data_IF_036484781303
#
_entry.id   IF_036484781303
#
_cell.length_a   1.000
_cell.length_b   1.000
_cell.length_c   1.000
_cell.angle_alpha   90.00
_cell.angle_beta   90.00
_cell.angle_gamma   90.00
#
_symmetry.space_group_name_H-M   'P 1'
#
loop_
_entity.id
_entity.type
_entity.pdbx_description
1 polymer ?
#
# COMPACT_ATOMS: atom_id res chain seq x y z
N UNK A 1 59.71 -64.50 24.57
CA UNK A 1 58.27 -65.56 24.15
C UNK A 1 57.38 -65.65 24.94
N UNK A 2 55.62 -65.92 23.98
CA UNK A 2 54.48 -65.78 24.40
C UNK A 2 53.46 -64.81 24.82
N UNK A 3 52.75 -64.86 24.52
CA UNK A 3 51.41 -63.55 24.37
C UNK A 3 50.65 -64.82 25.56
N UNK A 4 49.01 -64.43 25.41
CA UNK A 4 48.58 -63.17 25.99
C UNK A 4 47.43 -63.02 27.05
N UNK A 5 46.95 -62.07 27.50
CA UNK A 5 45.43 -61.41 27.83
C UNK A 5 44.47 -60.55 26.82
N UNK A 6 43.64 -60.19 26.80
CA UNK A 6 42.76 -59.68 25.76
C UNK A 6 41.71 -59.26 26.76
N UNK A 7 41.37 -57.56 26.79
CA UNK A 7 40.26 -57.93 27.24
C UNK A 7 39.83 -55.91 26.65
N UNK A 8 38.39 -56.10 26.45
CA UNK A 8 37.77 -55.11 25.30
C UNK A 8 37.66 -53.79 25.86
N UNK A 9 37.14 -52.99 25.37
CA UNK A 9 36.22 -52.03 25.22
C UNK A 9 36.40 -50.40 24.43
N UNK A 10 35.73 -50.00 23.06
CA UNK A 10 34.94 -49.79 22.68
C UNK A 10 34.82 -48.27 23.16
N UNK A 11 34.60 -47.75 21.93
CA UNK A 11 34.01 -46.46 21.67
C UNK A 11 34.79 -44.65 22.37
N UNK A 12 35.00 -43.46 22.05
CA UNK A 12 34.05 -42.56 21.26
C UNK A 12 34.88 -42.22 19.83
N UNK A 13 34.68 -41.57 18.86
CA UNK A 13 34.94 -40.23 17.69
C UNK A 13 34.10 -38.91 18.40
N UNK A 14 35.06 -38.63 19.17
CA UNK A 14 34.16 -36.88 19.25
C UNK A 14 34.51 -35.86 18.03
N UNK A 15 33.43 -35.95 17.20
CA UNK A 15 33.10 -34.83 15.98
C UNK A 15 32.97 -33.76 16.80
N UNK A 16 33.48 -32.59 16.75
CA UNK A 16 33.56 -31.46 16.84
C UNK A 16 32.20 -30.98 16.06
N UNK A 17 31.22 -30.75 16.78
CA UNK A 17 29.98 -29.85 16.72
C UNK A 17 30.27 -28.70 16.46
N UNK A 18 30.27 -28.14 15.74
CA UNK A 18 30.09 -26.24 15.36
C UNK A 18 28.15 -26.25 15.65
N UNK A 19 28.46 -26.09 16.92
CA UNK A 19 27.08 -25.04 17.12
C UNK A 19 26.85 -23.79 16.81
N UNK A 20 26.83 -23.37 15.67
CA UNK A 20 26.41 -21.88 14.99
C UNK A 20 24.92 -21.07 16.31
N UNK A 21 25.30 -20.88 17.63
CA UNK A 21 24.09 -20.33 17.84
C UNK A 21 23.57 -19.07 16.80
N UNK A 22 22.26 -19.40 16.38
CA UNK A 22 21.38 -18.65 16.04
C UNK A 22 21.77 -17.34 16.45
N UNK A 23 21.64 -16.56 16.19
CA UNK A 23 21.96 -14.51 16.53
C UNK A 23 20.42 -14.47 16.72
N UNK A 24 19.46 -14.59 18.07
CA UNK A 24 18.18 -14.20 18.10
C UNK A 24 18.56 -12.62 17.44
N UNK A 25 17.19 -12.09 17.06
CA UNK A 25 16.49 -11.01 16.79
C UNK A 25 16.75 -9.72 17.71
N UNK A 26 17.15 -9.02 18.02
CA UNK A 26 16.80 -7.93 19.08
C UNK A 26 15.31 -7.48 19.34
N UNK A 27 15.08 -7.61 20.67
CA UNK A 27 13.51 -7.69 20.65
C UNK A 27 13.27 -6.01 20.38
N UNK A 28 12.55 -5.52 19.86
CA UNK A 28 11.91 -4.03 19.56
C UNK A 28 11.58 -3.67 20.92
N UNK A 29 13.03 -2.27 21.45
CA UNK A 29 12.43 -1.55 22.24
C UNK A 29 11.46 -0.38 22.34
N UNK A 30 11.20 -0.21 21.27
CA UNK A 30 9.64 0.48 21.06
C UNK A 30 8.56 0.65 20.04
N UNK A 31 7.41 0.76 20.57
CA UNK A 31 6.36 0.68 19.88
C UNK A 31 6.15 1.34 18.19
N UNK A 32 6.85 2.10 18.04
CA UNK A 32 6.39 3.03 17.04
C UNK A 32 8.12 3.07 16.33
N UNK A 33 8.64 3.28 15.40
CA UNK A 33 9.96 3.46 14.89
C UNK A 33 10.05 5.42 14.60
N UNK A 34 11.21 6.05 14.51
CA UNK A 34 11.20 7.61 14.34
C UNK A 34 10.38 7.87 13.15
N UNK A 35 9.88 6.65 11.76
CA UNK A 35 9.79 7.91 10.66
C UNK A 35 7.86 8.19 10.70
N UNK A 36 8.38 9.22 9.87
CA UNK A 36 6.68 9.75 9.68
C UNK A 36 5.93 9.17 8.88
N UNK A 37 4.80 8.31 8.89
CA UNK A 37 4.03 7.39 8.03
C UNK A 37 2.75 7.90 7.91
N UNK A 38 2.71 7.98 6.41
CA UNK A 38 1.60 8.31 6.10
C UNK A 38 0.41 7.55 4.95
N UNK A 39 -0.34 7.79 4.21
CA UNK A 39 -1.28 6.67 3.55
C UNK A 39 -0.35 6.22 2.35
N UNK A 40 -0.17 5.56 2.15
CA UNK A 40 0.05 4.22 1.06
C UNK A 40 1.36 3.94 1.51
N UNK A 41 1.85 4.05 2.97
CA UNK A 41 3.04 3.45 3.32
C UNK A 41 2.39 1.60 3.95
N UNK A 42 3.56 1.15 4.28
CA UNK A 42 2.98 -0.54 4.48
C UNK A 42 4.60 -0.55 5.66
N UNK A 43 4.00 -1.54 6.16
CA UNK A 43 4.96 -2.08 7.17
C UNK A 43 4.32 -2.04 8.60
N UNK A 44 5.38 -2.53 10.09
CA UNK A 44 5.42 -2.49 11.04
C UNK A 44 4.52 -1.25 11.78
N UNK A 45 4.83 -0.30 11.67
CA UNK A 45 4.34 0.92 12.34
C UNK A 45 2.68 1.41 12.01
N UNK A 46 2.31 0.46 10.44
CA UNK A 46 0.92 1.08 10.07
C UNK A 46 0.24 -0.26 10.85
N UNK A 47 0.85 -1.32 10.94
CA UNK A 47 0.32 -3.00 11.66
C UNK A 47 -0.10 -2.44 13.34
N UNK A 48 0.96 -2.04 13.90
CA UNK A 48 1.22 -1.15 15.44
C UNK A 48 -0.37 -0.22 15.65
N UNK A 49 0.03 0.96 14.48
CA UNK A 49 -1.04 1.66 14.41
C UNK A 49 -2.82 1.05 13.97
N UNK A 50 -2.47 0.10 13.09
CA UNK A 50 -3.98 -0.05 13.17
C UNK A 50 -4.20 -1.05 13.98
N UNK A 51 -3.91 -1.68 14.86
CA UNK A 51 -4.18 -2.61 15.76
C UNK A 51 -4.80 -1.78 17.20
N UNK A 52 -3.82 -0.63 17.89
CA UNK A 52 -3.66 0.34 18.87
C UNK A 52 -5.56 1.48 18.30
N UNK A 53 -5.76 1.66 17.16
CA UNK A 53 -6.97 1.97 16.79
C UNK A 53 -7.22 1.20 16.75
N UNK A 54 -8.01 -0.25 16.39
CA UNK A 54 -8.68 -1.34 16.75
C UNK A 54 -8.79 -1.30 18.10
N UNK A 55 -8.32 -1.65 18.94
CA UNK A 55 -8.19 -1.71 20.24
C UNK A 55 -8.87 -0.41 20.75
N UNK A 56 -9.09 0.69 20.07
CA UNK A 56 -9.70 1.84 20.97
C UNK A 56 -11.19 2.15 19.76
N UNK A 57 -11.16 1.26 19.17
CA UNK A 57 -12.81 1.33 18.69
C UNK A 57 -12.67 1.95 17.04
N UNK A 58 -11.75 3.07 16.58
CA UNK A 58 -11.82 3.49 15.49
C UNK A 58 -11.52 3.42 13.89
N UNK A 59 -10.56 1.80 14.43
CA UNK A 59 -10.34 1.15 13.33
C UNK A 59 -11.29 -0.47 12.89
N UNK A 60 -12.01 -0.79 12.18
CA UNK A 60 -12.84 -2.05 11.84
C UNK A 60 -12.23 -3.11 10.88
N UNK A 61 -11.14 -2.35 10.44
CA UNK A 61 -10.44 -3.45 9.59
C UNK A 61 -9.18 -4.43 10.10
N UNK A 62 -8.86 -5.22 9.20
CA UNK A 62 -7.64 -6.15 9.32
C UNK A 62 -6.48 -5.69 9.83
N UNK A 63 -5.77 -5.77 11.01
CA UNK A 63 -4.25 -5.51 10.56
C UNK A 63 -3.40 -5.96 9.46
N UNK A 64 -3.71 -5.36 8.34
CA UNK A 64 -2.72 -6.23 7.51
C UNK A 64 -1.37 -5.29 7.21
N UNK A 65 -1.28 -4.21 7.93
CA UNK A 65 -0.31 -3.28 7.81
C UNK A 65 -0.13 -2.30 6.51
N UNK A 66 -1.62 -2.26 5.88
CA UNK A 66 -1.29 -1.39 4.45
C UNK A 66 -1.76 0.08 4.61
N UNK A 67 -1.60 0.96 5.16
CA UNK A 67 -1.87 2.11 5.43
C UNK A 67 -2.70 3.07 4.41
N UNK A 68 -4.19 2.50 3.99
CA UNK A 68 -5.22 2.93 3.30
C UNK A 68 -6.24 3.40 3.62
N UNK A 69 -7.10 3.67 2.92
CA UNK A 69 -7.90 4.57 3.36
C UNK A 69 -8.80 4.50 5.11
N UNK A 70 -9.28 2.82 5.19
CA UNK A 70 -9.74 2.93 6.36
C UNK A 70 -8.65 2.83 7.51
N UNK A 71 -7.37 2.90 7.18
CA UNK A 71 -6.62 3.29 8.53
C UNK A 71 -6.38 4.80 8.61
N UNK A 72 -6.32 5.48 7.50
CA UNK A 72 -6.78 6.75 7.34
C UNK A 72 -7.86 7.57 8.06
N UNK A 73 -9.14 7.18 7.89
CA UNK A 73 -10.47 7.56 8.67
C UNK A 73 -10.18 7.26 9.82
N UNK A 74 -9.57 6.38 10.54
CA UNK A 74 -9.30 5.90 11.36
C UNK A 74 -8.43 6.93 12.58
N UNK A 75 -7.62 7.07 11.70
CA UNK A 75 -6.26 7.92 12.27
C UNK A 75 -6.90 9.32 12.31
N UNK A 76 -7.58 9.89 11.17
CA UNK A 76 -8.25 11.04 11.17
C UNK A 76 -9.57 11.16 12.49
N UNK A 77 -10.04 10.30 12.41
CA UNK A 77 -11.35 10.00 13.53
C UNK A 77 -10.61 10.09 15.34
N UNK A 78 -9.51 9.38 14.96
CA UNK A 78 -8.54 9.10 16.27
C UNK A 78 -8.04 10.49 16.99
N UNK A 79 -7.07 11.28 15.45
CA UNK A 79 -6.60 12.88 15.86
C UNK A 79 -8.08 13.72 16.26
N UNK A 80 -9.06 13.95 15.63
CA UNK A 80 -10.44 14.82 16.19
C UNK A 80 -10.51 14.45 17.66
N UNK A 81 -11.43 13.25 17.63
CA UNK A 81 -11.60 12.79 19.16
C UNK A 81 -10.56 13.24 20.12
N UNK A 82 -9.32 13.24 19.88
CA UNK A 82 -8.01 13.64 21.07
C UNK A 82 -7.37 15.09 20.99
N UNK A 83 -8.75 15.83 20.23
CA UNK A 83 -8.18 17.36 20.21
C UNK A 83 -7.03 17.82 19.64
N UNK A 84 -6.33 16.45 18.29
CA UNK A 84 -5.17 16.96 17.47
C UNK A 84 -5.41 17.82 16.21
N UNK A 85 -4.54 17.76 15.66
CA UNK A 85 -4.60 18.21 14.12
C UNK A 85 -4.96 16.95 13.47
N UNK A 86 -5.78 17.45 12.45
CA UNK A 86 -6.63 16.44 11.73
C UNK A 86 -5.85 16.08 10.18
N UNK A 87 -4.81 15.41 10.11
CA UNK A 87 -3.96 15.76 8.94
C UNK A 87 -4.22 14.52 8.67
N UNK A 88 -4.17 13.16 8.89
CA UNK A 88 -4.14 11.96 8.55
C UNK A 88 -2.67 11.38 8.65
N UNK A 89 -2.15 11.64 9.18
CA UNK A 89 -0.50 11.23 9.31
C UNK A 89 0.24 10.56 10.77
N UNK A 90 0.39 9.85 10.70
CA UNK A 90 1.15 9.36 12.15
C UNK A 90 2.52 9.41 12.22
N UNK A 91 2.47 10.96 12.60
CA UNK A 91 3.50 11.61 13.04
C UNK A 91 4.03 11.30 14.57
N UNK A 92 4.79 11.75 14.94
CA UNK A 92 5.53 12.10 16.32
C UNK A 92 4.25 12.42 17.57
N UNK A 93 3.47 12.97 17.31
CA UNK A 93 2.52 13.46 18.41
C UNK A 93 1.64 12.64 18.36
N UNK A 94 1.23 12.12 17.55
CA UNK A 94 0.13 11.04 17.29
C UNK A 94 0.06 9.52 17.66
N UNK A 95 1.64 8.79 17.07
CA UNK A 95 2.66 8.21 17.69
C UNK A 95 2.06 8.41 19.57
N UNK A 96 2.40 9.18 19.77
CA UNK A 96 3.14 9.21 21.40
C UNK A 96 1.72 9.34 22.11
N UNK A 97 0.63 9.96 21.46
CA UNK A 97 -0.82 10.05 21.48
C UNK A 97 -1.25 8.50 21.53
N UNK A 98 -1.04 7.84 20.65
CA UNK A 98 -1.90 6.55 20.66
C UNK A 98 -1.27 5.48 21.10
N UNK A 99 0.26 5.28 21.99
CA UNK A 99 0.69 4.77 22.95
C UNK A 99 0.16 5.23 23.93
N UNK A 100 0.42 6.25 24.64
CA UNK A 100 -0.43 6.44 26.14
C UNK A 100 -2.03 6.78 25.90
N UNK A 101 -2.56 6.09 25.01
CA UNK A 101 -4.26 5.90 25.08
C UNK A 101 -4.06 4.19 25.20
N UNK A 102 -3.54 3.35 24.59
CA UNK A 102 -2.95 2.08 24.63
C UNK A 102 -1.69 1.40 25.33
N UNK A 103 -1.51 2.19 26.71
CA UNK A 103 -0.29 1.18 27.73
C UNK A 103 -0.19 -0.22 27.84
N UNK A 104 -1.68 -0.77 28.12
CA UNK A 104 -2.35 -1.86 27.83
C UNK A 104 -2.02 -2.66 26.91
N UNK A 105 -1.95 -2.41 25.81
CA UNK A 105 -1.84 -3.19 24.11
C UNK A 105 -0.79 -3.72 23.90
N UNK A 106 -0.70 -5.45 23.82
CA UNK A 106 0.11 -5.59 23.20
C UNK A 106 -0.10 -6.75 22.24
N UNK A 107 0.36 -6.38 21.38
CA UNK A 107 -0.22 -7.26 19.59
C UNK A 107 0.48 -8.17 19.82
N UNK A 108 -0.07 -9.22 19.26
CA UNK A 108 0.03 -10.71 19.00
C UNK A 108 0.99 -10.58 17.99
N UNK A 109 2.10 -11.67 17.97
CA UNK A 109 2.70 -12.44 16.67
C UNK A 109 2.55 -12.10 15.19
N UNK A 110 0.80 -12.19 15.27
CA UNK A 110 0.48 -12.71 13.91
C UNK A 110 -0.21 -10.99 13.32
N UNK A 111 -0.44 -10.22 14.90
CA UNK A 111 -1.00 -8.89 14.29
C UNK A 111 0.10 -8.07 14.26
N UNK A 112 1.27 -8.34 14.56
CA UNK A 112 2.55 -7.56 13.78
C UNK A 112 2.87 -8.00 12.95
N UNK A 113 2.58 -9.17 12.17
CA UNK A 113 2.90 -10.16 11.06
C UNK A 113 4.56 -10.24 10.78
N UNK A 114 4.76 -11.12 12.27
CA UNK A 114 6.05 -11.75 12.27
C UNK A 114 5.51 -13.41 11.66
N UNK A 115 6.22 -13.87 11.01
CA UNK A 115 5.91 -15.04 10.78
C UNK A 115 5.94 -15.90 11.41
N UNK A 116 4.68 -17.28 11.96
CA UNK A 116 4.80 -18.27 12.32
C UNK A 116 5.55 -19.42 11.01
N UNK A 117 6.68 -20.15 11.08
CA UNK A 117 7.18 -21.03 10.90
C UNK A 117 6.84 -20.69 8.87
N UNK A 118 8.06 -20.51 8.15
CA UNK A 118 8.09 -20.05 6.68
C UNK A 118 7.35 -21.35 5.78
N UNK A 119 6.43 -21.07 5.23
CA UNK A 119 5.59 -21.72 4.15
C UNK A 119 6.58 -21.21 2.87
N UNK A 120 6.94 -21.60 1.51
CA UNK A 120 7.61 -21.00 0.41
C UNK A 120 6.33 -20.32 -0.15
N UNK A 121 6.20 -18.80 -0.19
CA UNK A 121 5.39 -18.47 -1.49
C UNK A 121 5.64 -18.25 -2.42
N UNK A 122 4.44 -18.45 -4.16
CA UNK A 122 4.74 -18.45 -5.16
C UNK A 122 5.51 -17.42 -6.04
N UNK A 123 6.62 -17.80 -6.82
CA UNK A 123 7.13 -16.70 -7.90
C UNK A 123 6.32 -15.02 -8.02
N UNK A 124 6.90 -14.58 -7.09
CA UNK A 124 6.83 -13.00 -7.47
C UNK A 124 7.66 -12.17 -8.44
N UNK A 125 7.35 -12.14 -9.53
CA UNK A 125 8.10 -11.67 -10.80
C UNK A 125 7.66 -9.97 -11.25
N UNK A 126 6.39 -9.84 -10.78
CA UNK A 126 6.12 -8.21 -11.21
C UNK A 126 6.49 -7.31 -10.03
N UNK A 127 6.95 -7.68 -8.60
CA UNK A 127 6.97 -6.74 -8.03
C UNK A 127 8.30 -5.62 -7.64
N UNK A 128 9.24 -6.41 -8.47
CA UNK A 128 10.92 -5.62 -8.27
C UNK A 128 10.78 -4.80 -9.20
N UNK A 129 10.08 -4.75 -10.40
CA UNK A 129 10.13 -3.21 -10.97
C UNK A 129 9.62 -2.26 -10.79
N UNK A 130 8.32 -2.19 -9.91
CA UNK A 130 7.28 -0.85 -9.67
C UNK A 130 8.32 -0.29 -8.47
N UNK A 131 8.30 -1.41 -7.90
CA UNK A 131 9.06 -0.80 -6.40
C UNK A 131 10.26 0.24 -6.77
N UNK A 132 11.14 -0.03 -7.96
CA UNK A 132 12.12 0.85 -8.27
C UNK A 132 11.36 2.51 -8.50
N UNK A 133 10.30 2.23 -9.10
CA UNK A 133 9.44 3.53 -9.41
C UNK A 133 8.75 3.99 -8.00
N UNK A 134 8.78 3.60 -7.35
CA UNK A 134 8.15 3.76 -5.50
C UNK A 134 6.37 3.76 -6.11
N UNK A 135 6.47 2.68 -6.63
CA UNK A 135 5.01 2.27 -7.01
C UNK A 135 4.55 1.12 -5.88
N UNK A 136 3.64 1.26 -5.31
CA UNK A 136 3.88 -0.45 -4.18
C UNK A 136 2.89 -1.50 -5.65
N UNK A 137 2.61 -2.64 -4.65
CA UNK A 137 1.32 -3.16 -4.92
C UNK A 137 0.36 -2.88 -4.55
N UNK A 138 0.09 -2.08 -4.05
CA UNK A 138 -1.37 -1.82 -3.33
C UNK A 138 -1.68 -0.30 -4.01
N UNK A 139 -0.86 0.26 -4.91
CA UNK A 139 -0.87 1.46 -6.08
C UNK A 139 -1.08 0.75 -6.94
N UNK A 140 -0.81 0.07 -7.43
CA UNK A 140 -0.94 -1.18 -8.71
C UNK A 140 -3.20 -1.01 -8.60
N UNK A 141 -3.43 -2.03 -7.45
CA UNK A 141 -4.87 -2.46 -7.42
C UNK A 141 -5.59 -1.25 -7.22
N UNK A 142 -4.98 -0.22 -6.65
CA UNK A 142 -5.96 1.00 -6.44
C UNK A 142 -6.13 2.01 -7.78
N UNK A 143 -5.23 1.67 -8.81
CA UNK A 143 -5.24 2.74 -9.59
C UNK A 143 -6.05 1.63 -10.52
N UNK A 144 -5.64 0.40 -10.64
CA UNK A 144 -6.56 -0.72 -11.61
C UNK A 144 -8.28 -0.42 -11.19
N UNK A 145 -8.63 -0.24 -10.22
CA UNK A 145 -10.04 0.07 -9.35
C UNK A 145 -10.12 1.48 -9.83
N UNK A 146 -9.54 2.08 -9.55
CA UNK A 146 -10.14 3.50 -10.26
C UNK A 146 -10.16 4.07 -11.79
N UNK A 147 -9.23 3.42 -12.51
CA UNK A 147 -8.95 3.01 -13.85
C UNK A 147 -10.91 2.18 -14.31
N UNK A 148 -11.35 1.00 -13.49
CA UNK A 148 -12.19 0.45 -13.76
C UNK A 148 -13.50 1.05 -13.77
N UNK A 149 -13.57 1.98 -12.76
CA UNK A 149 -14.87 2.76 -12.17
C UNK A 149 -15.01 3.95 -13.25
N UNK A 150 -13.80 4.37 -13.68
CA UNK A 150 -13.52 5.64 -14.56
C UNK A 150 -14.32 5.32 -15.74
N UNK A 151 -13.73 3.91 -16.32
CA UNK A 151 -13.48 3.50 -17.63
C UNK A 151 -13.77 2.04 -18.18
N UNK A 152 -15.01 1.54 -17.02
CA UNK A 152 -15.60 0.27 -17.56
C UNK A 152 -16.50 0.38 -18.96
N UNK A 153 -16.49 -0.14 -20.05
CA UNK A 153 -16.91 -0.28 -21.31
C UNK A 153 -16.59 0.42 -22.08
N UNK A 154 -15.16 1.08 -21.77
CA UNK A 154 -14.30 2.25 -22.72
C UNK A 154 -13.85 1.33 -23.49
N UNK A 155 -12.76 1.75 -24.97
CA UNK A 155 -11.80 0.53 -25.67
C UNK A 155 -10.87 0.72 -24.64
N UNK A 156 -10.07 -0.01 -24.93
CA UNK A 156 -9.13 -0.60 -24.19
C UNK A 156 -7.93 0.95 -23.93
N UNK A 157 -7.64 1.52 -24.86
CA UNK A 157 -6.81 2.31 -25.09
C UNK A 157 -7.73 4.07 -24.30
N UNK A 158 -8.71 4.04 -24.15
CA UNK A 158 -9.40 4.80 -22.66
C UNK A 158 -9.02 4.71 -21.81
N UNK A 159 -8.87 3.53 -21.03
CA UNK A 159 -8.74 2.68 -19.53
C UNK A 159 -6.91 2.93 -19.93
N UNK A 160 -6.50 2.52 -20.89
CA UNK A 160 -5.21 3.13 -20.58
C UNK A 160 -4.65 4.48 -20.55
N UNK A 161 -5.80 5.57 -21.04
CA UNK A 161 -5.56 7.02 -21.27
C UNK A 161 -6.05 7.63 -19.49
N UNK A 162 -6.63 6.95 -19.15
CA UNK A 162 -7.67 7.08 -17.68
C UNK A 162 -6.15 6.67 -16.51
N UNK A 163 -5.36 5.69 -16.43
CA UNK A 163 -4.70 4.98 -15.74
C UNK A 163 -3.00 6.23 -16.23
N UNK A 164 -2.94 6.66 -17.30
CA UNK A 164 -2.07 7.76 -17.69
C UNK A 164 -2.06 8.68 -17.20
N UNK A 165 -3.61 9.36 -16.72
CA UNK A 165 -4.08 11.03 -15.93
C UNK A 165 -3.64 10.52 -14.86
N UNK A 166 -3.48 9.36 -14.05
CA UNK A 166 -3.21 9.54 -13.02
C UNK A 166 -1.58 9.61 -12.75
N UNK A 167 -0.95 9.12 -13.36
CA UNK A 167 0.65 8.88 -13.60
C UNK A 167 1.08 10.55 -13.91
N UNK A 168 0.32 11.45 -14.74
CA UNK A 168 0.32 12.62 -15.32
C UNK A 168 0.46 13.36 -13.97
N UNK A 169 -0.76 13.42 -13.46
CA UNK A 169 -1.05 14.24 -11.93
C UNK A 169 0.19 13.65 -10.65
N UNK A 170 0.46 12.35 -10.74
CA UNK A 170 1.44 12.14 -9.73
C UNK A 170 2.70 12.88 -10.06
N UNK A 171 3.15 13.35 -11.14
CA UNK A 171 4.29 14.06 -12.02
C UNK A 171 4.02 15.76 -11.57
N UNK A 172 2.66 16.10 -11.46
CA UNK A 172 2.24 17.47 -11.77
C UNK A 172 2.36 18.14 -10.51
N UNK A 173 3.13 19.20 -9.94
CA UNK A 173 3.04 19.98 -8.82
C UNK A 173 1.86 20.64 -8.23
N UNK A 174 0.83 20.78 -9.26
CA UNK A 174 -0.53 20.86 -8.90
C UNK A 174 -1.20 19.69 -8.10
N UNK A 175 -0.84 18.54 -7.85
CA UNK A 175 -1.59 17.61 -7.66
C UNK A 175 -0.58 16.55 -6.27
N UNK A 176 -1.26 15.61 -5.32
CA UNK A 176 -0.15 14.62 -5.07
C UNK A 176 1.11 13.88 -5.85
N UNK A 177 1.78 13.49 -4.95
CA UNK A 177 2.85 12.95 -6.10
C UNK A 177 2.60 11.21 -5.49
N UNK A 178 1.99 10.96 -5.50
CA UNK A 178 1.31 9.38 -5.17
C UNK A 178 0.12 9.03 -6.05
N UNK A 179 -0.03 7.58 -6.17
CA UNK A 179 -0.75 7.17 -6.95
C UNK A 179 -2.36 7.23 -6.20
N UNK A 180 -1.91 6.48 -5.23
CA UNK A 180 -3.00 6.47 -3.90
C UNK A 180 -3.23 7.83 -3.59
N UNK A 181 -2.80 9.09 -3.52
CA UNK A 181 -3.00 10.14 -2.97
C UNK A 181 -3.76 10.74 -4.24
N UNK A 182 -3.48 11.01 -4.90
CA UNK A 182 -4.20 11.03 -6.48
C UNK A 182 -5.50 10.75 -6.57
N UNK A 183 -5.42 9.32 -6.47
CA UNK A 183 -6.73 8.55 -6.28
C UNK A 183 -7.66 8.88 -5.19
N UNK A 184 -7.60 8.86 -3.76
CA UNK A 184 -8.25 9.59 -2.62
C UNK A 184 -8.33 10.92 -2.93
N UNK A 185 -7.95 12.09 -3.68
CA UNK A 185 -8.37 13.58 -4.07
C UNK A 185 -10.18 13.15 -3.85
N UNK A 186 -10.59 14.77 -3.02
CA UNK A 186 -12.71 14.61 -2.91
C UNK A 186 -12.43 14.77 -4.35
N UNK A 187 -13.75 13.47 -4.66
CA UNK A 187 -14.33 13.34 -6.00
C UNK A 187 -13.53 13.36 -7.26
N UNK A 188 -11.98 13.17 -7.03
CA UNK A 188 -11.57 12.05 -8.45
C UNK A 188 -11.87 11.64 -8.71
N UNK A 189 -12.56 10.33 -8.06
CA UNK A 189 -12.52 8.99 -9.05
C UNK A 189 -14.15 8.29 -8.03
N UNK A 190 -15.07 8.10 -8.95
CA UNK A 190 -15.93 7.75 -8.66
C UNK A 190 -15.76 6.42 -7.62
N UNK A 191 -15.11 5.08 -8.21
CA UNK A 191 -14.57 3.78 -7.50
C UNK A 191 -14.33 4.13 -5.96
N UNK A 192 -14.49 5.52 -5.47
CA UNK A 192 -13.57 6.01 -4.02
C UNK A 192 -15.30 5.98 -3.31
N UNK A 193 -15.63 6.75 -4.13
CA UNK A 193 -17.07 7.22 -3.49
C UNK A 193 -18.20 5.66 -3.43
N UNK A 194 -18.02 5.18 -4.17
CA UNK A 194 -18.80 3.73 -4.84
C UNK A 194 -18.56 2.56 -4.22
N UNK A 195 -16.86 2.82 -2.48
CA UNK A 195 -16.70 1.65 -2.26
C UNK A 195 -15.86 0.65 -3.16
N UNK A 196 -15.86 0.57 -4.35
CA UNK A 196 -15.29 -0.25 -5.69
C UNK A 196 -14.01 -0.33 -5.62
N UNK A 197 -13.24 0.69 -4.66
CA UNK A 197 -11.99 0.92 -4.80
C UNK A 197 -11.00 -0.13 -4.31
N UNK A 198 -11.83 -1.04 -3.59
CA UNK A 198 -11.22 -1.92 -2.45
C UNK A 198 -11.72 -3.39 -3.27
N UNK A 199 -12.21 -3.29 -3.86
CA UNK A 199 -12.13 -5.17 -4.97
C UNK A 199 -11.30 -5.63 -5.84
N UNK A 200 -11.28 -7.01 -5.77
CA UNK A 200 -10.11 -7.80 -6.89
C UNK A 200 -10.15 -6.83 -8.12
N UNK A 201 -9.12 -6.31 -8.83
CA UNK A 201 -8.78 -5.34 -9.91
C UNK A 201 -9.39 -6.09 -11.24
N UNK A 202 -10.16 -5.93 -12.01
CA UNK A 202 -10.47 -6.08 -13.27
C UNK A 202 -9.18 -6.26 -14.19
N UNK A 203 -8.96 -7.79 -14.84
CA UNK A 203 -7.72 -7.94 -15.41
C UNK A 203 -7.41 -7.03 -16.59
N UNK A 204 -8.31 -6.32 -17.12
CA UNK A 204 -8.13 -5.65 -18.40
C UNK A 204 -8.01 -4.09 -18.53
N UNK A 205 -8.28 -3.22 -17.02
CA UNK A 205 -8.17 -2.42 -15.97
C UNK A 205 -6.58 -2.74 -15.79
N UNK A 206 -5.76 -3.85 -15.13
CA UNK A 206 -4.69 -3.76 -14.35
C UNK A 206 -3.45 -3.85 -15.50
N UNK A 207 -4.17 -4.21 -16.17
CA UNK A 207 -3.28 -4.57 -17.73
C UNK A 207 -2.95 -2.88 -18.78
N UNK A 208 -4.40 -1.94 -18.26
CA UNK A 208 -3.89 -1.06 -18.68
C UNK A 208 -3.36 0.18 -17.89
N UNK A 209 -3.07 -0.36 -16.17
CA UNK A 209 -2.42 -0.04 -15.66
C UNK A 209 -0.91 0.06 -15.72
N UNK A 210 -0.43 -1.46 -16.31
CA UNK A 210 1.25 -1.49 -16.69
C UNK A 210 1.51 -1.01 -17.89
N UNK A 211 0.67 -0.72 -18.67
CA UNK A 211 1.39 -0.34 -19.84
C UNK A 211 0.95 0.97 -19.88
N UNK A 212 0.57 1.94 -19.02
CA UNK A 212 0.83 2.85 -18.76
C UNK A 212 1.87 3.57 -17.96
N UNK A 213 2.51 2.61 -17.32
CA UNK A 213 3.52 2.31 -16.35
C UNK A 213 4.80 2.12 -17.07
N UNK A 214 4.76 1.53 -18.24
CA UNK A 214 6.09 1.08 -19.38
C UNK A 214 5.96 2.42 -20.03
N UNK A 215 5.09 3.91 -19.83
CA UNK A 215 5.52 4.85 -20.44
C UNK A 215 4.02 5.02 -21.77
N UNK A 216 2.82 4.36 -21.98
CA UNK A 216 2.39 4.43 -23.17
C UNK A 216 1.97 5.54 -22.23
N UNK A 217 1.62 6.77 -22.94
CA UNK A 217 0.33 7.34 -22.24
C UNK A 217 -0.44 8.15 -23.92
N UNK A 218 -1.85 7.93 -23.99
CA UNK A 218 -2.47 7.89 -25.27
C UNK A 218 -2.96 9.04 -25.39
N UNK A 219 -2.99 10.50 -24.20
CA UNK A 219 -3.66 11.37 -23.68
C UNK A 219 -2.81 12.34 -24.69
N UNK A 220 -1.41 12.45 -24.06
CA UNK A 220 -0.90 13.97 -25.04
C UNK A 220 -0.19 14.72 -23.56
N UNK A 221 -0.21 13.87 -21.90
CA UNK A 221 -0.21 14.65 -20.65
C UNK A 221 -0.88 15.74 -20.49
N UNK A 222 -2.59 14.46 -20.54
CA UNK A 222 -3.53 15.16 -19.68
C UNK A 222 -3.50 14.75 -18.42
N UNK A 223 -4.32 16.02 -17.61
CA UNK A 223 -4.85 16.06 -16.67
C UNK A 223 -5.91 15.99 -15.95
N UNK A 224 -6.84 16.44 -16.66
CA UNK A 224 -8.43 16.08 -16.94
C UNK A 224 -8.71 15.69 -17.88
N UNK A 225 -10.04 15.22 -17.47
CA UNK A 225 -10.74 14.45 -18.61
C UNK A 225 -12.47 14.41 -18.17
N UNK A 226 -13.31 14.29 -19.20
CA UNK A 226 -14.81 14.86 -18.74
C UNK A 226 -15.29 13.54 -19.66
N UNK A 227 -16.75 12.95 -19.69
CA UNK A 227 -17.56 12.87 -20.60
C UNK A 227 -18.35 13.86 -21.13
N UNK A 228 -18.02 15.11 -22.06
CA UNK A 228 -19.31 15.94 -23.03
C UNK A 228 -20.69 15.81 -22.77
N UNK A 229 -21.06 14.64 -22.78
CA UNK A 229 -22.02 14.48 -22.81
C UNK A 229 -22.92 14.34 -21.15
N UNK A 230 -22.26 14.62 -20.33
CA UNK A 230 -22.98 14.15 -19.05
C UNK A 230 -21.75 15.82 -18.02
N UNK A 231 -20.98 16.22 -18.68
CA UNK A 231 -20.73 17.21 -17.80
C UNK A 231 -21.58 18.91 -17.67
N UNK A 232 -21.54 19.20 -16.20
CA UNK A 232 -22.07 20.61 -15.92
C UNK A 232 -21.16 21.67 -15.56
N UNK A 233 -19.55 21.06 -15.64
CA UNK A 233 -18.67 22.02 -14.63
C UNK A 233 -18.37 23.20 -15.85
N UNK A 234 -18.95 24.43 -15.62
CA UNK A 234 -18.47 25.22 -16.95
C UNK A 234 -16.77 25.40 -16.65
N UNK A 235 -15.93 25.44 -15.55
CA UNK A 235 -14.61 24.90 -15.37
C UNK A 235 -14.29 23.89 -16.24
N UNK A 236 -14.31 22.80 -16.46
CA UNK A 236 -13.62 21.95 -17.07
C UNK A 236 -13.99 22.01 -18.72
N UNK A 237 -14.79 22.66 -19.17
CA UNK A 237 -15.38 23.14 -20.58
C UNK A 237 -13.76 24.30 -20.44
N UNK A 238 -13.51 24.86 -20.07
CA UNK A 238 -12.55 26.23 -20.40
C UNK A 238 -11.41 25.11 -20.41
N UNK A 239 -10.68 24.14 -20.11
CA UNK A 239 -9.58 23.65 -19.97
C UNK A 239 -9.60 23.31 -21.79
N UNK A 240 -7.78 23.86 -21.40
CA UNK A 240 -7.21 23.30 -23.06
C UNK A 240 -7.72 21.87 -23.41
N UNK A 241 -9.08 21.75 -24.64
CA UNK A 241 -8.73 19.98 -25.43
C UNK A 241 -7.63 19.65 -25.45
N UNK A 242 -7.06 18.65 -25.32
CA UNK A 242 -6.20 17.58 -26.08
C UNK A 242 -6.58 17.12 -26.95
N UNK A 243 -7.68 15.46 -26.83
CA UNK A 243 -8.19 14.90 -27.42
C UNK A 243 -9.71 14.09 -27.22
N UNK A 244 -10.37 13.67 -27.96
CA UNK A 244 -11.21 12.56 -27.25
C UNK A 244 -11.27 10.67 -27.86
N UNK A 245 -11.36 10.01 -26.51
CA UNK A 245 -11.14 8.57 -26.71
C UNK A 245 -12.23 8.22 -25.96
N UNK A 246 -13.38 7.13 -26.68
CA UNK A 246 -14.25 7.03 -26.11
C UNK A 246 -15.34 7.91 -25.88
N UNK A 247 -16.09 7.90 -24.92
CA UNK A 247 -16.73 9.17 -24.28
C UNK A 247 -16.07 10.43 -23.88
N UNK A 248 -14.57 10.38 -23.37
CA UNK A 248 -14.09 10.99 -22.34
C UNK A 248 -13.51 12.13 -23.56
N UNK A 249 -12.90 13.51 -23.08
CA UNK A 249 -12.58 14.29 -23.97
C UNK A 249 -11.06 14.50 -22.67
N UNK A 250 -10.03 14.60 -23.01
CA UNK A 250 -8.58 14.51 -22.14
C UNK A 250 -8.12 16.05 -22.22
N UNK A 251 -8.15 16.96 -21.28
CA UNK A 251 -7.42 17.98 -21.42
C UNK A 251 -6.54 18.54 -20.20
N UNK A 252 -5.31 19.55 -20.56
CA UNK A 252 -4.47 19.60 -19.62
C UNK A 252 -4.75 20.96 -18.98
#
# INVERSE_FOLDING_TARGET
MNRPVKWLVAFLLVAGLLTTAAVLSPARSDAFSKQIVKVGAQGQDVREMQGRLKLLGFYTGKVDGVFGWRSYWALRNFQYEFGMNVDGVLGPKTKLKLYNATKHYKPTAEELGVPQTAQPAAPQQTQTQYAAKGISSNDLKLMANAVYGESRGEPYIGQVAVAAVILNRTKSPSFPNTPAAVIFEPRAFTAVADGQIWLTPNETASRAVQDALKGWDPTGGALYYFNPDTATSGWIWSRPQIKKIGKHIFCR
#
